data_IF_825566071271
#
_entry.id   IF_825566071271
#
_cell.length_a   1.000
_cell.length_b   1.000
_cell.length_c   1.000
_cell.angle_alpha   90.00
_cell.angle_beta   90.00
_cell.angle_gamma   90.00
#
_symmetry.space_group_name_H-M   'P 1'
#
loop_
_entity.id
_entity.type
_entity.pdbx_description
1 polymer ?
#
# COMPACT_ATOMS: atom_id res chain seq x y z
N UNK A 1 8.11 -2.74 29.34
CA UNK A 1 8.83 -2.03 28.17
C UNK A 1 8.51 -0.95 27.18
N UNK A 2 7.24 -0.46 27.59
CA UNK A 2 6.30 0.21 26.62
C UNK A 2 7.01 1.89 27.34
N UNK A 3 7.53 1.86 28.70
CA UNK A 3 8.00 3.28 29.41
C UNK A 3 9.51 3.37 28.78
N UNK A 4 10.21 2.50 28.10
CA UNK A 4 11.54 2.76 27.69
C UNK A 4 11.67 3.65 26.14
N UNK A 5 10.23 3.31 25.39
CA UNK A 5 10.38 4.07 24.41
C UNK A 5 9.86 5.26 24.56
N UNK A 6 10.88 6.41 23.82
CA UNK A 6 10.55 7.84 23.23
C UNK A 6 9.09 7.74 22.79
N UNK A 7 8.28 8.29 23.58
CA UNK A 7 6.58 8.74 23.17
C UNK A 7 6.55 9.63 22.02
N UNK A 8 7.25 10.67 21.74
CA UNK A 8 7.41 11.25 20.77
C UNK A 8 7.61 10.84 19.51
N UNK A 9 9.05 10.25 19.53
CA UNK A 9 9.47 9.23 17.98
C UNK A 9 7.98 7.74 18.33
N UNK A 10 7.74 7.47 18.56
CA UNK A 10 6.62 6.58 18.61
C UNK A 10 5.70 7.16 17.71
N UNK A 11 4.85 8.36 18.64
CA UNK A 11 3.63 9.06 17.63
C UNK A 11 4.36 9.26 16.32
N UNK A 12 5.45 10.06 16.10
CA UNK A 12 5.89 10.54 15.00
C UNK A 12 6.07 9.30 13.79
N UNK A 13 6.56 7.88 14.38
CA UNK A 13 6.20 6.82 13.65
C UNK A 13 5.01 5.97 13.17
N UNK A 14 4.20 6.05 14.39
CA UNK A 14 2.84 5.40 13.79
C UNK A 14 2.17 6.67 13.49
N UNK A 15 2.51 8.00 13.09
CA UNK A 15 1.82 9.13 12.50
C UNK A 15 2.12 9.02 10.85
N UNK A 16 3.80 8.65 10.51
CA UNK A 16 3.86 8.17 8.88
C UNK A 16 3.53 6.70 8.67
N UNK A 17 3.49 6.11 9.18
CA UNK A 17 2.70 4.88 8.72
C UNK A 17 0.80 4.84 8.69
N UNK A 18 0.37 5.18 9.34
CA UNK A 18 -0.96 6.16 9.32
C UNK A 18 -1.47 6.59 7.88
N UNK A 19 0.08 7.55 7.53
CA UNK A 19 -0.03 8.72 6.54
C UNK A 19 -0.07 7.63 5.45
N UNK A 20 1.27 6.93 5.53
CA UNK A 20 1.45 6.18 4.39
C UNK A 20 0.50 5.29 3.77
N UNK A 21 -0.04 4.40 4.87
CA UNK A 21 -1.35 4.16 4.58
C UNK A 21 -2.48 4.11 3.96
N UNK A 22 -3.19 5.89 4.40
CA UNK A 22 -3.78 6.37 3.89
C UNK A 22 -3.80 7.04 2.76
N UNK A 23 -2.59 7.53 2.12
CA UNK A 23 -2.09 7.92 0.85
C UNK A 23 -2.57 6.75 -0.02
N UNK A 24 -1.60 5.16 0.31
CA UNK A 24 -1.67 4.35 -0.89
C UNK A 24 -3.03 3.60 -0.73
N UNK A 25 -3.79 3.77 -0.17
CA UNK A 25 -5.56 3.63 -0.47
C UNK A 25 -6.42 4.36 -1.23
N UNK A 26 -6.13 5.99 -0.57
CA UNK A 26 -6.98 6.79 -0.85
C UNK A 26 -8.31 7.22 0.12
N UNK A 27 -8.71 8.13 0.28
CA UNK A 27 -10.11 8.56 0.73
C UNK A 27 -11.23 9.15 0.09
N UNK A 28 -12.33 7.92 0.30
CA UNK A 28 -13.60 8.60 -0.11
C UNK A 28 -13.53 10.15 0.92
N UNK A 29 -14.31 11.35 0.25
CA UNK A 29 -14.57 12.46 0.48
C UNK A 29 -15.54 12.70 1.17
N UNK A 30 -16.62 11.82 0.82
CA UNK A 30 -18.06 11.59 0.90
C UNK A 30 -18.73 11.47 2.22
N UNK A 31 -17.34 10.16 2.86
CA UNK A 31 -17.57 9.64 3.56
C UNK A 31 -16.64 9.17 5.08
N UNK A 32 -15.27 10.22 4.60
CA UNK A 32 -14.02 9.93 5.71
C UNK A 32 -14.33 11.04 6.46
N UNK A 33 -13.99 11.05 8.12
CA UNK A 33 -13.98 11.54 9.09
C UNK A 33 -12.93 12.97 8.87
N UNK A 34 -12.97 13.76 9.86
CA UNK A 34 -11.84 15.10 9.45
C UNK A 34 -10.73 14.10 9.80
N UNK A 35 -10.62 13.62 11.08
CA UNK A 35 -9.48 13.01 11.53
C UNK A 35 -8.80 12.31 10.45
N UNK A 36 -8.99 11.32 9.82
CA UNK A 36 -8.80 10.20 8.62
C UNK A 36 -8.62 11.70 7.20
N UNK A 37 -9.10 12.36 7.19
CA UNK A 37 -8.88 13.34 5.76
C UNK A 37 -7.63 14.15 6.32
N UNK A 38 -7.42 14.42 7.41
CA UNK A 38 -6.19 14.92 7.86
C UNK A 38 -4.53 14.49 7.82
N UNK A 39 -4.87 12.96 7.98
CA UNK A 39 -3.32 11.99 7.10
C UNK A 39 -3.65 12.16 5.51
N UNK A 40 -4.09 12.75 4.62
CA UNK A 40 -4.23 13.04 3.44
C UNK A 40 -3.22 14.14 3.03
N UNK A 41 -2.20 13.67 2.26
CA UNK A 41 -1.03 14.30 1.78
C UNK A 41 -2.04 15.99 1.73
N UNK A 42 -1.41 17.45 1.86
CA UNK A 42 -2.01 18.61 1.47
C UNK A 42 -3.28 18.73 2.53
N UNK A 43 -3.84 18.01 3.20
CA UNK A 43 -4.96 18.24 3.99
C UNK A 43 -4.28 18.65 5.72
N UNK A 44 -4.75 19.56 6.49
CA UNK A 44 -4.39 19.92 7.32
C UNK A 44 -5.62 20.14 8.36
N UNK A 45 -5.29 19.79 9.24
CA UNK A 45 -6.75 19.10 10.48
C UNK A 45 -8.15 20.47 9.91
N UNK A 46 -7.92 21.73 9.57
CA UNK A 46 -8.38 22.82 9.27
C UNK A 46 -9.43 22.66 8.14
N UNK A 47 -8.48 22.57 6.97
CA UNK A 47 -8.86 22.35 5.77
C UNK A 47 -9.84 20.46 6.08
N UNK A 48 -9.66 19.77 6.63
CA UNK A 48 -10.12 18.53 6.56
C UNK A 48 -11.76 19.04 7.40
N UNK A 49 -11.89 19.59 8.41
CA UNK A 49 -13.11 20.05 8.85
C UNK A 49 -13.95 20.87 8.16
N UNK A 50 -13.15 22.06 7.35
CA UNK A 50 -13.98 22.43 5.99
C UNK A 50 -13.97 21.73 4.86
N UNK A 51 -13.74 21.08 4.31
CA UNK A 51 -14.62 19.66 4.15
C UNK A 51 -15.59 18.99 4.54
N UNK A 52 -15.85 18.34 5.55
CA UNK A 52 -16.99 17.83 6.00
C UNK A 52 -18.17 18.73 6.65
N UNK A 53 -17.37 20.08 6.64
CA UNK A 53 -18.48 21.42 6.83
C UNK A 53 -19.06 21.31 5.75
N UNK A 54 -18.34 21.55 4.56
CA UNK A 54 -18.89 22.10 3.11
C UNK A 54 -19.55 21.00 2.09
N UNK A 55 -19.49 19.31 2.90
CA UNK A 55 -20.15 18.48 2.16
C UNK A 55 -22.05 18.31 2.65
N UNK A 56 -21.47 18.63 3.96
CA UNK A 56 -22.98 19.03 5.40
C UNK A 56 -23.59 20.13 4.51
N UNK A 57 -23.03 21.39 4.25
CA UNK A 57 -24.06 22.23 3.59
C UNK A 57 -24.83 22.32 2.40
N UNK A 58 -23.62 21.82 1.83
CA UNK A 58 -23.98 21.35 0.27
C UNK A 58 -24.22 20.44 -0.40
N UNK A 59 -24.04 19.46 -0.01
CA UNK A 59 -24.61 17.75 0.21
C UNK A 59 -23.33 17.64 -0.42
N UNK A 60 -23.45 15.83 -0.86
CA UNK A 60 -22.17 15.17 -1.28
C UNK A 60 -21.48 16.01 -2.50
N UNK A 61 -19.83 15.80 -2.22
CA UNK A 61 -19.38 16.10 -3.71
C UNK A 61 -19.26 14.98 -4.85
N UNK A 62 -19.51 15.36 -5.76
CA UNK A 62 -19.47 14.47 -7.51
C UNK A 62 -18.22 14.48 -8.28
N UNK A 63 -17.45 15.57 -7.61
CA UNK A 63 -16.03 15.25 -8.80
C UNK A 63 -14.81 16.22 -7.51
N UNK A 64 -13.72 15.92 -7.87
CA UNK A 64 -13.20 16.35 -7.13
C UNK A 64 -12.40 17.17 -6.95
N UNK A 65 -12.57 18.13 -8.37
CA UNK A 65 -12.93 19.63 -8.80
C UNK A 65 -13.12 20.76 -7.77
N UNK A 66 -14.48 20.20 -7.13
CA UNK A 66 -15.55 20.77 -6.29
C UNK A 66 -14.81 21.01 -5.14
N UNK A 67 -13.66 20.46 -4.54
CA UNK A 67 -12.77 20.43 -3.58
C UNK A 67 -11.97 21.98 -3.92
N UNK A 68 -11.70 22.29 -4.65
CA UNK A 68 -11.43 23.82 -4.87
C UNK A 68 -12.51 24.83 -4.55
N UNK A 69 -13.91 24.71 -4.42
CA UNK A 69 -15.10 25.44 -3.47
C UNK A 69 -14.83 25.37 -1.93
N UNK A 70 -13.90 24.51 -1.70
CA UNK A 70 -13.72 24.56 -0.25
C UNK A 70 -13.00 25.26 0.69
N UNK A 71 -13.52 26.35 1.32
CA UNK A 71 -12.97 27.41 2.20
C UNK A 71 -11.60 27.11 2.45
N UNK A 72 -10.37 27.83 2.28
CA UNK A 72 -8.66 27.47 2.59
C UNK A 72 -8.18 26.34 1.87
N UNK A 73 -8.94 25.26 1.25
CA UNK A 73 -8.32 24.35 0.16
C UNK A 73 -7.72 25.43 -1.25
N UNK A 74 -6.72 25.62 -1.02
CA UNK A 74 -6.13 26.39 -2.44
C UNK A 74 -5.21 25.71 -3.26
N UNK A 75 -5.31 25.68 -4.94
CA UNK A 75 -4.81 24.83 -5.82
C UNK A 75 -3.69 24.15 -5.51
N UNK A 76 -2.61 24.45 -4.94
CA UNK A 76 -1.45 23.92 -4.45
C UNK A 76 -1.75 22.77 -3.40
N UNK A 77 -2.57 22.65 -2.70
CA UNK A 77 -3.34 21.53 -1.51
C UNK A 77 -4.17 20.95 -2.26
N UNK A 78 -5.24 21.57 -3.39
CA UNK A 78 -5.29 20.57 -3.85
C UNK A 78 -4.72 19.55 -5.11
N UNK A 79 -3.83 20.14 -5.79
CA UNK A 79 -2.73 19.27 -6.68
C UNK A 79 -2.19 17.79 -6.12
N UNK A 80 -1.59 18.47 -4.72
CA UNK A 80 -1.37 17.28 -3.38
C UNK A 80 -2.32 16.69 -3.07
N UNK A 81 -3.73 16.82 -2.82
CA UNK A 81 -4.33 16.03 -1.97
C UNK A 81 -5.27 14.81 -2.97
N UNK A 82 -5.33 15.27 -4.43
CA UNK A 82 -5.96 15.32 -5.71
C UNK A 82 -6.09 13.85 -6.09
N UNK A 83 -5.04 13.20 -5.85
CA UNK A 83 -4.39 11.88 -6.21
C UNK A 83 -5.02 10.64 -5.33
N UNK A 84 -4.89 11.43 -4.00
CA UNK A 84 -5.58 10.49 -2.95
C UNK A 84 -6.81 10.87 -2.25
N UNK A 85 -7.58 11.82 -2.76
CA UNK A 85 -8.91 11.80 -2.60
C UNK A 85 -10.16 10.82 -3.84
N UNK A 86 -11.23 10.23 -3.06
CA UNK A 86 -11.64 9.30 -3.92
C UNK A 86 -13.18 9.54 -4.07
N UNK A 87 -14.10 9.91 -5.07
CA UNK A 87 -15.55 10.00 -5.16
C UNK A 87 -16.07 8.76 -5.26
N UNK A 88 -16.53 7.82 -4.63
CA UNK A 88 -17.27 6.99 -4.99
C UNK A 88 -19.19 6.92 -6.27
N UNK A 89 -19.41 8.25 -5.51
CA UNK A 89 -20.37 8.52 -6.19
C UNK A 89 -20.61 9.66 -7.60
N UNK A 90 -19.22 9.51 -7.86
CA UNK A 90 -18.65 10.73 -8.89
C UNK A 90 -18.85 9.79 -10.10
N UNK A 91 -19.44 11.44 -10.97
CA UNK A 91 -20.25 11.26 -12.37
C UNK A 91 -19.19 10.32 -13.56
N UNK A 92 -18.15 10.76 -13.60
CA UNK A 92 -17.08 9.89 -13.65
C UNK A 92 -16.25 8.89 -12.69
N UNK A 93 -15.85 7.90 -14.08
CA UNK A 93 -15.53 6.61 -13.18
C UNK A 93 -13.96 6.90 -12.76
N UNK A 94 -13.25 7.61 -13.60
CA UNK A 94 -11.99 7.65 -13.24
C UNK A 94 -11.78 8.84 -11.12
N UNK A 95 -12.91 8.80 -11.04
CA UNK A 95 -13.11 9.79 -9.56
C UNK A 95 -12.92 8.63 -9.21
N UNK A 96 -13.09 7.38 -8.86
CA UNK A 96 -12.82 6.38 -8.06
C UNK A 96 -11.22 5.88 -7.62
N UNK A 97 -10.89 6.48 -8.90
CA UNK A 97 -9.16 5.56 -9.27
C UNK A 97 -8.28 6.52 -8.12
N UNK A 98 -6.87 5.84 -8.37
CA UNK A 98 -5.75 6.65 -8.25
C UNK A 98 -5.65 7.37 -9.32
N UNK A 99 -5.72 7.70 -10.39
CA UNK A 99 -5.20 8.38 -11.77
C UNK A 99 -5.51 10.26 -10.63
N UNK A 100 -3.99 10.80 -10.82
CA UNK A 100 -4.58 12.65 -10.58
C UNK A 100 -5.35 13.00 -11.89
N UNK A 101 -6.69 14.07 -11.20
CA UNK A 101 -7.22 14.71 -12.58
C UNK A 101 -6.50 15.38 -13.07
N UNK A 102 -5.17 15.52 -13.57
CA UNK A 102 -4.49 15.96 -14.37
C UNK A 102 -4.41 15.29 -15.61
N UNK A 103 -4.13 13.41 -15.38
CA UNK A 103 -3.96 12.87 -16.27
C UNK A 103 -5.02 12.07 -16.59
N UNK A 104 -6.76 12.22 -16.09
CA UNK A 104 -7.57 12.09 -17.23
C UNK A 104 -7.49 12.17 -18.44
N UNK A 105 -7.39 13.54 -19.02
CA UNK A 105 -7.15 12.72 -20.65
C UNK A 105 -6.24 11.69 -21.06
N UNK A 106 -5.53 11.77 -20.46
CA UNK A 106 -4.11 11.12 -20.80
C UNK A 106 -4.71 9.37 -20.71
N UNK A 107 -5.36 9.21 -19.44
CA UNK A 107 -5.98 7.73 -19.34
C UNK A 107 -7.63 7.71 -20.41
N UNK A 108 -8.07 9.12 -20.84
CA UNK A 108 -9.46 8.50 -21.53
C UNK A 108 -8.60 8.41 -22.97
N UNK A 109 -7.47 8.68 -23.45
CA UNK A 109 -6.94 8.37 -24.77
C UNK A 109 -6.47 7.15 -24.99
N UNK A 110 -5.88 6.98 -23.60
CA UNK A 110 -4.88 5.46 -23.82
C UNK A 110 -6.25 4.42 -23.66
N UNK A 111 -7.54 4.44 -23.30
CA UNK A 111 -8.69 3.78 -23.07
C UNK A 111 -9.04 3.37 -24.76
N UNK A 112 -8.98 4.76 -25.10
CA UNK A 112 -9.70 5.07 -27.00
C UNK A 112 -9.00 4.11 -27.54
N UNK A 113 -7.84 4.34 -27.02
CA UNK A 113 -6.83 3.48 -28.54
C UNK A 113 -6.82 2.00 -28.23
N UNK A 114 -6.88 1.63 -27.40
CA UNK A 114 -7.53 0.02 -26.93
C UNK A 114 -8.82 -0.48 -27.39
N UNK A 115 -9.88 0.63 -27.71
CA UNK A 115 -11.02 0.29 -28.47
C UNK A 115 -12.18 0.69 -27.53
N UNK A 116 -11.90 1.11 -25.55
CA UNK A 116 -12.68 1.18 -24.82
C UNK A 116 -13.34 2.61 -24.53
N UNK A 117 -14.22 3.21 -23.68
CA UNK A 117 -14.76 4.35 -23.06
C UNK A 117 -14.72 4.33 -21.89
N UNK A 118 -14.20 5.06 -21.16
CA UNK A 118 -14.23 5.69 -19.70
C UNK A 118 -15.47 5.09 -18.89
N UNK A 119 -16.77 4.61 -19.40
CA UNK A 119 -18.20 4.11 -19.00
C UNK A 119 -17.90 2.70 -19.24
N UNK A 120 -16.73 2.00 -19.60
CA UNK A 120 -16.86 0.18 -19.48
C UNK A 120 -15.98 -0.25 -18.74
N UNK A 121 -15.25 1.26 -18.30
CA UNK A 121 -14.95 0.35 -16.44
C UNK A 121 -15.28 0.01 -15.71
N UNK A 122 -16.87 0.57 -15.50
CA UNK A 122 -17.99 0.17 -14.61
C UNK A 122 -18.94 -0.92 -15.31
N UNK A 123 -18.80 -1.23 -16.46
CA UNK A 123 -18.99 -2.65 -16.51
C UNK A 123 -18.11 -3.84 -16.45
N UNK A 124 -18.31 -5.10 -15.62
CA UNK A 124 -17.29 -5.75 -15.38
C UNK A 124 -17.28 -7.00 -16.41
N UNK A 125 -17.82 -7.02 -17.20
CA UNK A 125 -17.39 -7.95 -18.36
C UNK A 125 -16.30 -7.47 -18.75
N UNK A 126 -16.67 -6.21 -19.79
CA UNK A 126 -15.79 -5.31 -20.54
C UNK A 126 -14.33 -4.73 -19.47
N UNK A 127 -14.02 -5.21 -18.12
CA UNK A 127 -13.46 -4.37 -17.63
C UNK A 127 -12.10 -5.56 -17.64
N UNK A 128 -13.05 -7.05 -17.01
CA UNK A 128 -11.49 -7.84 -17.71
C UNK A 128 -11.32 -8.34 -18.80
N UNK A 129 -11.88 -8.10 -20.40
CA UNK A 129 -10.97 -7.31 -21.24
C UNK A 129 -10.03 -5.93 -21.17
N UNK A 130 -10.70 -5.26 -20.07
CA UNK A 130 -9.50 -3.63 -20.59
C UNK A 130 -8.62 -4.26 -19.79
N UNK A 131 -9.03 -5.02 -18.33
CA UNK A 131 -7.54 -5.67 -17.85
C UNK A 131 -6.15 -6.04 -18.37
N UNK A 132 -6.73 -7.30 -19.07
CA UNK A 132 -5.99 -8.06 -19.80
C UNK A 132 -5.12 -7.41 -20.73
N UNK A 133 -5.78 -6.16 -21.40
CA UNK A 133 -5.49 -5.29 -23.12
C UNK A 133 -4.49 -4.20 -21.82
N UNK A 134 -4.46 -3.72 -20.83
CA UNK A 134 -3.94 -3.12 -20.25
C UNK A 134 -2.54 -3.92 -19.68
N UNK A 135 -2.46 -5.17 -19.21
CA UNK A 135 -1.58 -6.20 -18.66
C UNK A 135 -0.60 -6.20 -19.55
N UNK A 136 -0.95 -6.15 -20.94
CA UNK A 136 -0.16 -6.64 -22.20
C UNK A 136 0.22 -5.38 -22.74
N UNK A 137 0.03 -4.35 -22.53
CA UNK A 137 0.89 -3.20 -22.58
C UNK A 137 1.71 -2.74 -21.72
N UNK A 138 1.36 -2.59 -20.53
CA UNK A 138 2.23 -2.80 -19.13
C UNK A 138 3.55 -3.23 -19.48
N UNK A 139 3.67 -5.10 -19.95
CA UNK A 139 4.81 -5.86 -20.42
C UNK A 139 5.35 -5.96 -21.58
N UNK A 140 5.03 -4.76 -22.65
CA UNK A 140 5.60 -4.44 -24.09
C UNK A 140 6.58 -3.53 -24.34
N UNK A 141 7.28 -4.08 -25.08
CA UNK A 141 8.31 -3.21 -24.92
C UNK A 141 8.07 -1.53 -26.03
N UNK A 142 6.92 -2.07 -26.07
CA UNK A 142 5.74 -0.59 -27.07
C UNK A 142 5.48 0.70 -25.86
N UNK A 143 5.80 0.15 -24.53
CA UNK A 143 5.29 1.31 -23.75
C UNK A 143 6.05 2.67 -23.88
N UNK A 144 7.46 2.64 -23.99
CA UNK A 144 7.85 3.88 -24.59
C UNK A 144 7.46 4.18 -25.14
N UNK A 145 7.15 4.18 -26.72
CA UNK A 145 6.62 4.27 -27.53
C UNK A 145 5.10 5.03 -27.59
N UNK A 146 4.44 4.83 -26.79
CA UNK A 146 2.80 4.83 -26.61
C UNK A 146 3.35 5.85 -25.25
N UNK A 147 4.22 6.24 -24.35
CA UNK A 147 4.51 7.33 -23.50
C UNK A 147 5.11 8.29 -24.47
N UNK A 148 5.21 8.85 -25.49
CA UNK A 148 5.92 9.83 -26.32
C UNK A 148 4.37 10.03 -27.33
N UNK A 149 3.87 8.92 -27.68
CA UNK A 149 2.84 9.29 -28.37
C UNK A 149 1.50 10.38 -27.30
N UNK A 150 1.37 10.05 -26.19
CA UNK A 150 0.72 10.39 -25.34
C UNK A 150 1.18 11.38 -24.84
N UNK A 151 2.04 12.19 -25.21
CA UNK A 151 3.03 13.26 -24.46
C UNK A 151 3.38 12.84 -22.86
N UNK A 152 3.17 11.90 -22.25
CA UNK A 152 3.82 11.65 -21.22
C UNK A 152 4.74 10.73 -20.75
N UNK A 153 5.33 11.06 -19.52
CA UNK A 153 6.78 10.22 -19.19
C UNK A 153 6.26 8.34 -18.66
N UNK A 154 7.07 7.67 -19.40
CA UNK A 154 7.08 6.15 -19.32
C UNK A 154 6.48 5.73 -17.73
N UNK A 155 7.23 6.37 -16.83
CA UNK A 155 6.71 6.06 -15.37
C UNK A 155 5.49 6.64 -14.79
N UNK A 156 4.70 7.80 -15.46
CA UNK A 156 3.57 8.04 -15.63
C UNK A 156 2.44 7.44 -15.80
N UNK A 157 3.01 7.13 -17.18
CA UNK A 157 1.85 5.62 -18.04
C UNK A 157 1.85 4.36 -17.47
N UNK A 158 2.74 4.10 -16.96
CA UNK A 158 2.67 2.89 -15.98
C UNK A 158 2.10 3.42 -14.84
N UNK A 159 1.74 4.14 -14.03
CA UNK A 159 1.11 4.22 -13.08
C UNK A 159 -0.43 4.46 -13.37
N UNK A 160 -0.45 5.54 -14.42
CA UNK A 160 -2.05 5.14 -14.75
C UNK A 160 -2.47 3.79 -15.21
N UNK A 161 -1.89 3.06 -16.03
CA UNK A 161 -1.89 1.81 -16.52
C UNK A 161 -2.66 1.08 -15.37
N UNK A 162 -1.61 0.99 -13.96
CA UNK A 162 -1.54 0.18 -13.09
C UNK A 162 -3.12 0.46 -11.96
N UNK A 163 -3.61 1.93 -12.13
CA UNK A 163 -4.58 2.31 -11.10
C UNK A 163 -5.72 2.47 -12.18
N UNK A 164 -5.57 2.23 -13.95
CA UNK A 164 -6.92 1.64 -14.09
C UNK A 164 -7.49 -0.06 -14.44
N UNK A 165 -5.94 -0.67 -14.17
CA UNK A 165 -6.36 -2.03 -13.57
C UNK A 165 -6.76 -2.66 -12.21
N UNK A 166 -7.23 -1.45 -11.38
CA UNK A 166 -7.22 -1.93 -9.91
C UNK A 166 -8.58 -0.33 -9.69
N UNK A 167 -9.72 -0.14 -10.43
CA UNK A 167 -10.30 0.71 -10.02
C UNK A 167 -11.57 0.38 -8.54
N UNK A 168 -11.05 1.56 -7.56
CA UNK A 168 -11.93 1.02 -6.47
C UNK A 168 -11.20 -0.22 -5.50
N UNK A 169 -9.70 -0.03 -5.60
CA UNK A 169 -8.87 -1.37 -4.46
C UNK A 169 -9.04 -0.81 -3.16
N UNK A 170 -9.51 -2.06 -2.88
CA UNK A 170 -9.54 -2.67 -1.46
C UNK A 170 -8.15 -2.43 -1.06
N UNK A 171 -7.26 -2.07 -0.44
CA UNK A 171 -6.08 -2.55 -0.18
C UNK A 171 -5.93 -3.76 1.10
N UNK A 172 -7.13 -3.80 1.61
CA UNK A 172 -7.01 -5.06 2.38
C UNK A 172 -7.23 -6.74 1.80
N UNK A 173 -7.28 -6.41 0.53
CA UNK A 173 -6.88 -7.82 -0.26
C UNK A 173 -5.65 -7.86 -0.95
N UNK A 174 -4.80 -6.95 -0.63
CA UNK A 174 -3.70 -6.84 -0.85
C UNK A 174 -2.91 -6.96 0.68
N UNK A 175 -3.01 -7.29 1.56
CA UNK A 175 -2.46 -7.16 2.66
C UNK A 175 -1.87 -8.50 2.77
N UNK A 176 -0.58 -9.02 3.25
CA UNK A 176 -0.91 -10.72 3.55
C UNK A 176 -1.74 -10.55 4.62
N UNK A 177 -2.36 -11.71 4.52
CA UNK A 177 -4.12 -11.96 5.03
C UNK A 177 -3.18 -12.46 6.62
N UNK A 178 -3.68 -12.17 7.10
CA UNK A 178 -2.98 -12.63 8.87
C UNK A 178 -2.65 -14.05 8.79
N UNK A 179 -1.79 -15.06 9.09
CA UNK A 179 -1.58 -16.49 9.35
C UNK A 179 -2.12 -16.77 10.41
N UNK A 180 -3.96 -16.59 10.97
CA UNK A 180 -4.10 -17.37 11.49
C UNK A 180 -4.26 -18.61 11.64
N UNK A 181 -2.91 -19.34 12.16
CA UNK A 181 -2.54 -20.83 12.71
C UNK A 181 -3.51 -20.92 13.47
N UNK A 182 -4.41 -21.93 12.77
CA UNK A 182 -5.53 -22.46 13.67
C UNK A 182 -4.62 -23.76 14.44
N UNK A 183 -3.05 -24.03 14.28
CA UNK A 183 -2.14 -25.04 14.71
C UNK A 183 -1.06 -24.24 15.50
N UNK A 184 -1.16 -23.72 16.72
CA UNK A 184 -0.14 -23.18 18.08
C UNK A 184 0.71 -24.22 17.82
N UNK A 185 2.17 -24.31 17.04
CA UNK A 185 3.20 -25.11 17.23
C UNK A 185 3.89 -24.89 18.80
N UNK A 186 3.91 -26.65 19.34
CA UNK A 186 4.61 -26.07 20.63
C UNK A 186 5.69 -26.01 20.59
N UNK A 187 6.22 -25.71 21.33
CA UNK A 187 8.45 -25.43 20.77
C UNK A 187 8.69 -26.85 21.24
N UNK A 188 8.19 -27.62 21.32
CA UNK A 188 8.54 -29.26 21.70
C UNK A 188 8.12 -29.67 20.24
N UNK A 189 7.78 -29.66 19.66
CA UNK A 189 7.18 -29.73 17.75
C UNK A 189 7.82 -29.23 16.84
N UNK A 190 9.29 -28.61 17.34
CA UNK A 190 10.14 -27.76 16.61
C UNK A 190 11.43 -29.03 16.32
N UNK A 191 12.18 -29.03 15.47
CA UNK A 191 13.42 -30.07 14.77
C UNK A 191 14.05 -28.65 13.72
N UNK A 192 15.14 -29.22 14.46
CA UNK A 192 16.65 -29.12 13.57
C UNK A 192 16.12 -29.45 11.53
N UNK A 193 16.06 -28.43 10.96
CA UNK A 193 15.83 -28.52 9.49
C UNK A 193 14.23 -28.12 8.84
N UNK A 194 13.88 -28.00 9.94
CA UNK A 194 12.04 -27.68 9.81
C UNK A 194 11.80 -26.25 9.18
N UNK A 195 11.49 -26.22 8.00
CA UNK A 195 11.06 -24.84 7.40
C UNK A 195 9.88 -24.56 8.05
N UNK A 196 9.68 -23.21 8.14
CA UNK A 196 8.41 -22.51 8.86
C UNK A 196 8.28 -21.67 7.34
N UNK A 197 7.11 -21.00 7.99
CA UNK A 197 6.63 -19.21 7.65
C UNK A 197 6.42 -18.96 9.01
N UNK A 198 7.17 -17.13 8.49
CA UNK A 198 7.22 -16.70 9.74
C UNK A 198 7.04 -14.97 10.05
N UNK A 199 6.12 -14.38 10.23
CA UNK A 199 6.14 -12.87 9.94
C UNK A 199 7.16 -12.28 11.11
N UNK A 200 8.16 -10.85 10.42
CA UNK A 200 9.25 -10.30 10.61
C UNK A 200 8.76 -9.75 11.90
N UNK A 201 8.34 -9.32 12.80
CA UNK A 201 8.51 -8.76 14.46
C UNK A 201 9.12 -7.47 14.64
N UNK A 202 10.34 -7.84 14.52
CA UNK A 202 11.65 -6.63 15.12
C UNK A 202 12.60 -6.69 13.71
N UNK A 203 13.50 -5.65 13.59
CA UNK A 203 14.57 -5.62 12.87
C UNK A 203 15.76 -5.05 13.26
N UNK A 204 16.70 -5.73 14.19
CA UNK A 204 17.93 -5.18 15.02
C UNK A 204 19.23 -4.87 13.73
N UNK A 205 20.26 -4.36 14.43
CA UNK A 205 21.53 -4.50 13.63
C UNK A 205 22.24 -5.01 13.85
N UNK A 206 21.99 -6.91 14.47
CA UNK A 206 22.37 -7.84 14.52
C UNK A 206 21.26 -9.21 13.77
N UNK A 207 20.09 -8.84 13.26
CA UNK A 207 19.51 -9.56 12.74
C UNK A 207 18.23 -9.20 13.00
N UNK A 208 17.08 -10.08 12.82
CA UNK A 208 15.64 -10.18 12.17
C UNK A 208 14.61 -11.03 13.53
N UNK A 209 14.19 -10.68 14.15
CA UNK A 209 13.72 -11.76 15.13
C UNK A 209 11.85 -11.67 14.61
N UNK A 210 11.68 -13.21 14.33
CA UNK A 210 10.33 -13.67 13.54
C UNK A 210 9.53 -15.04 14.36
N UNK A 211 8.34 -14.07 14.64
CA UNK A 211 7.51 -15.24 14.90
C UNK A 211 7.00 -16.14 13.54
N UNK A 212 7.36 -17.37 14.33
CA UNK A 212 6.88 -18.64 13.65
C UNK A 212 5.72 -19.23 14.09
N UNK A 213 4.76 -19.09 15.23
CA UNK A 213 4.05 -19.28 15.51
C UNK A 213 4.37 -20.20 17.15
N UNK A 214 5.31 -20.04 17.61
CA UNK A 214 5.66 -20.32 18.88
C UNK A 214 5.78 -19.19 19.84
N UNK A 215 5.47 -19.95 21.45
CA UNK A 215 6.06 -18.94 22.37
C UNK A 215 6.59 -17.16 22.00
N UNK A 216 7.51 -17.50 22.14
CA UNK A 216 8.88 -16.61 22.01
C UNK A 216 9.29 -16.57 20.16
N UNK A 217 9.62 -15.41 19.95
CA UNK A 217 10.32 -15.10 18.55
C UNK A 217 11.75 -15.81 18.65
N UNK A 218 11.33 -16.22 16.46
CA UNK A 218 13.02 -16.79 16.64
C UNK A 218 14.34 -15.71 16.18
N UNK A 219 15.56 -15.49 16.09
CA UNK A 219 16.43 -15.14 15.68
C UNK A 219 17.32 -15.65 14.90
N UNK A 220 16.75 -14.60 13.64
CA UNK A 220 17.44 -14.82 11.86
C UNK A 220 18.88 -13.44 12.09
N UNK A 221 19.93 -14.21 12.39
CA UNK A 221 20.88 -13.68 12.23
C UNK A 221 21.22 -13.05 11.54
N UNK A 222 21.76 -11.76 11.09
CA UNK A 222 22.64 -11.04 9.86
C UNK A 222 23.34 -12.09 8.75
N UNK A 223 24.20 -12.70 9.29
CA UNK A 223 24.88 -13.82 8.81
C UNK A 223 24.14 -14.93 8.41
N UNK A 224 22.74 -15.37 8.43
CA UNK A 224 21.72 -16.09 8.02
C UNK A 224 20.75 -15.50 7.20
N UNK A 225 20.68 -14.48 6.95
CA UNK A 225 19.32 -13.30 5.92
C UNK A 225 19.27 -13.54 4.76
N UNK A 226 20.81 -13.49 4.08
CA UNK A 226 20.89 -13.64 2.24
C UNK A 226 22.61 -14.63 2.58
N UNK A 227 22.93 -15.27 1.42
CA UNK A 227 23.79 -15.68 0.86
C UNK A 227 24.94 -14.53 0.69
N UNK A 228 24.85 -13.25 -0.05
CA UNK A 228 25.23 -12.05 -0.08
C UNK A 228 25.49 -11.40 1.01
N UNK A 229 26.79 -10.51 1.45
CA UNK A 229 26.75 -10.17 2.81
C UNK A 229 26.08 -9.07 3.12
N UNK A 230 25.59 -8.95 4.10
CA UNK A 230 24.53 -7.86 4.13
C UNK A 230 25.04 -6.56 5.07
N UNK A 231 24.79 -5.69 4.98
CA UNK A 231 25.59 -4.44 5.69
C UNK A 231 24.58 -3.86 7.20
N UNK A 232 23.13 -3.88 6.24
CA UNK A 232 21.94 -3.47 7.40
C UNK A 232 20.80 -4.59 7.34
N UNK A 233 20.42 -5.15 8.28
CA UNK A 233 19.21 -6.21 8.08
C UNK A 233 18.00 -5.61 7.53
N UNK A 234 18.11 -4.12 7.63
CA UNK A 234 16.96 -3.64 7.05
C UNK A 234 16.67 -3.55 5.63
N UNK A 235 18.04 -3.28 5.06
CA UNK A 235 17.77 -3.97 3.75
C UNK A 235 17.49 -4.78 2.50
N UNK A 236 17.26 -5.95 3.99
CA UNK A 236 16.80 -7.05 3.17
C UNK A 236 15.50 -7.44 3.56
N UNK A 237 14.79 -7.06 5.05
CA UNK A 237 13.80 -7.94 5.41
C UNK A 237 12.92 -6.45 6.35
N UNK A 238 12.24 -6.09 6.33
CA UNK A 238 11.38 -5.01 7.08
C UNK A 238 10.35 -5.72 7.86
N UNK A 239 9.94 -5.22 9.02
CA UNK A 239 8.69 -5.55 9.71
C UNK A 239 7.50 -5.74 9.50
N UNK A 240 6.88 -6.49 9.57
CA UNK A 240 5.61 -7.06 9.04
C UNK A 240 5.72 -7.88 7.77
N UNK A 241 6.71 -8.20 7.39
CA UNK A 241 7.38 -8.83 6.18
C UNK A 241 6.91 -10.94 6.68
N UNK A 242 6.75 -11.22 5.46
CA UNK A 242 6.65 -12.63 5.54
C UNK A 242 7.06 -13.49 4.98
N UNK A 243 8.12 -14.22 5.38
CA UNK A 243 9.68 -15.09 5.64
C UNK A 243 9.58 -16.20 5.42
N UNK A 244 9.93 -17.12 4.85
CA UNK A 244 10.35 -19.02 4.95
C UNK A 244 11.36 -18.52 5.87
N UNK A 245 11.45 -19.45 6.71
CA UNK A 245 12.47 -19.77 7.77
C UNK A 245 12.73 -21.01 7.94
N UNK A 246 14.18 -21.51 7.95
CA UNK A 246 14.79 -22.68 8.51
C UNK A 246 15.10 -23.00 9.84
N UNK A 247 15.00 -23.62 10.72
CA UNK A 247 15.53 -23.57 12.05
C UNK A 247 16.30 -24.67 11.76
N UNK A 248 17.67 -23.71 12.38
CA UNK A 248 18.98 -24.34 12.21
C UNK A 248 19.61 -24.74 14.07
N UNK A 249 19.27 -24.43 14.67
CA UNK A 249 19.35 -24.75 16.40
C UNK A 249 17.91 -24.35 17.29
N UNK A 250 18.11 -25.13 18.26
CA UNK A 250 16.81 -24.80 19.41
C UNK A 250 17.24 -24.91 20.54
N UNK A 251 17.40 -24.24 21.40
CA UNK A 251 17.89 -23.85 22.90
C UNK A 251 16.76 -24.21 23.62
N UNK A 252 16.60 -25.75 24.12
CA UNK A 252 15.51 -25.72 25.33
C UNK A 252 15.19 -25.21 26.41
N UNK A 253 16.49 -25.12 26.94
CA UNK A 253 16.75 -24.08 28.10
C UNK A 253 16.31 -23.01 28.01
N UNK A 254 16.71 -22.13 27.36
CA UNK A 254 16.28 -21.10 27.29
C UNK A 254 14.96 -20.23 26.08
N UNK A 255 14.66 -21.61 25.68
CA UNK A 255 13.39 -21.20 25.20
C UNK A 255 13.43 -20.36 23.80
N UNK A 256 14.91 -20.41 23.15
CA UNK A 256 15.21 -19.94 22.09
C UNK A 256 15.13 -20.56 20.72
N UNK A 257 14.74 -19.99 19.60
CA UNK A 257 15.42 -20.62 18.06
C UNK A 257 16.11 -19.85 17.43
N UNK A 258 17.24 -20.39 16.95
CA UNK A 258 17.89 -19.87 15.65
C UNK A 258 17.11 -20.46 14.75
N UNK A 259 17.28 -19.67 13.25
CA UNK A 259 16.58 -19.18 12.34
C UNK A 259 17.52 -18.87 11.52
N UNK A 260 17.16 -19.56 9.82
CA UNK A 260 17.99 -18.90 8.86
C UNK A 260 17.07 -18.67 7.57
N UNK A 261 17.63 -17.78 6.97
CA UNK A 261 16.54 -17.60 5.56
C UNK A 261 17.24 -17.99 4.18
N UNK A 262 18.61 -18.91 4.60
CA UNK A 262 19.10 -19.59 3.53
C UNK A 262 18.83 -20.92 3.54
N UNK A 263 17.83 -21.28 3.29
CA UNK A 263 16.85 -22.47 2.67
C UNK A 263 17.74 -23.43 1.76
N UNK A 264 18.06 -24.45 1.80
CA UNK A 264 18.93 -25.37 1.05
C UNK A 264 18.24 -26.26 0.71
#
# INVERSE_FOLDING_TARGET
>A
YQHDVNQKNLAESLTGVVEDSVNKVGVDVNTATPSLLAYVSGINNGIAKNIVKYREENGKLKERKELLKVPKLGKVAYEQCAGFIRVSDGKNPLEITGVHPESYSVAENLLSRIGYKLNDLTNKEKFVEIKSELAELNNSKNIKELAVELNVGEPTLQDIINELMKPGRDPREEMPKPILRADVLKFEDLRDGMILTGTVRNVTDFGAFVDVGVKHDGLVHISEMSENYVKNPSDVVSVGDVVKVQVIGIDQERQKVKLSMKIK
#
